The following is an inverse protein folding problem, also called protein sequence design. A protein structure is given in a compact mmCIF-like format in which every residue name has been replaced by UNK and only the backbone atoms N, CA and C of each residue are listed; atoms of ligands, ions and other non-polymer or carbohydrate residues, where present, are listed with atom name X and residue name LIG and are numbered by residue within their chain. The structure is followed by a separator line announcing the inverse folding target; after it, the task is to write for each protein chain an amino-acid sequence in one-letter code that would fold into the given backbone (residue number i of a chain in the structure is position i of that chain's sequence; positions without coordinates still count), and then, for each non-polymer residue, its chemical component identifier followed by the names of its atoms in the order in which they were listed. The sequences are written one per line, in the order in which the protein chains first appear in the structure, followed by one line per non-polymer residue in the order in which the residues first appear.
data_IF_604168414737
#
_entry.id   IF_604168414737
#
_cell.length_a   1.000
_cell.length_b   1.000
_cell.length_c   1.000
_cell.angle_alpha   90.00
_cell.angle_beta   90.00
_cell.angle_gamma   90.00
#
_symmetry.space_group_name_H-M   'P 1'
#
loop_
_entity.id
_entity.type
_entity.pdbx_description
1 polymer ?
#
# COMPACT_ATOMS: atom_id res chain seq x y z
N UNK A 1 39.09 37.73 -2.36
CA UNK A 1 40.46 36.85 -1.68
C UNK A 1 39.30 35.58 -0.97
N UNK A 2 40.23 34.10 -1.56
CA UNK A 2 40.34 33.15 -0.53
C UNK A 2 38.83 32.31 -0.50
N UNK A 3 38.66 31.68 -1.67
CA UNK A 3 38.04 30.17 -1.17
C UNK A 3 39.17 29.53 -1.32
N UNK A 4 38.80 27.76 -1.57
CA UNK A 4 37.68 27.15 -1.19
C UNK A 4 38.04 26.42 0.46
N UNK A 5 38.69 24.97 -0.18
CA UNK A 5 38.55 23.50 -0.62
C UNK A 5 37.13 22.83 -0.14
N UNK A 6 37.17 21.64 -0.70
CA UNK A 6 37.34 20.43 -1.62
C UNK A 6 36.67 19.86 -3.02
N UNK A 7 36.94 19.99 -3.71
CA UNK A 7 36.47 19.34 -5.05
C UNK A 7 37.70 18.81 -6.10
N UNK A 8 37.98 17.77 -6.14
CA UNK A 8 39.04 17.74 -7.50
C UNK A 8 38.62 16.76 -8.04
N UNK A 9 38.38 16.64 -9.66
CA UNK A 9 38.39 16.14 -10.52
C UNK A 9 39.19 15.68 -10.82
N UNK A 10 39.23 14.29 -11.69
CA UNK A 10 39.99 13.68 -12.65
C UNK A 10 38.79 12.91 -13.33
N UNK A 11 38.77 13.50 -14.35
CA UNK A 11 38.35 12.53 -15.92
C UNK A 11 39.27 12.04 -16.60
N UNK A 12 39.06 11.07 -17.08
CA UNK A 12 40.00 10.24 -17.85
C UNK A 12 38.72 9.47 -19.35
N UNK A 13 39.11 10.11 -19.91
CA UNK A 13 37.76 9.52 -21.04
C UNK A 13 38.69 8.53 -22.21
N UNK A 14 37.74 7.00 -21.90
CA UNK A 14 37.66 6.23 -22.76
C UNK A 14 36.56 6.09 -23.03
N UNK A 15 36.17 4.68 -24.23
CA UNK A 15 35.52 4.67 -25.15
C UNK A 15 34.60 3.38 -24.60
N UNK A 16 33.55 3.03 -24.64
CA UNK A 16 32.09 1.93 -24.06
C UNK A 16 33.07 0.43 -24.42
N UNK A 17 33.13 -0.16 -23.61
CA UNK A 17 33.38 -2.01 -23.64
C UNK A 17 32.76 -2.46 -22.74
N UNK A 18 31.93 -3.15 -22.50
CA UNK A 18 31.27 -4.12 -21.12
C UNK A 18 31.98 -4.22 -19.90
N UNK A 19 31.42 -3.61 -18.89
CA UNK A 19 32.01 -4.13 -17.65
C UNK A 19 30.23 -4.36 -16.99
N UNK A 20 30.24 -5.47 -16.15
CA UNK A 20 29.70 -5.91 -14.97
C UNK A 20 29.75 -5.49 -14.12
N UNK A 21 29.05 -4.65 -12.89
CA UNK A 21 28.80 -4.89 -11.56
C UNK A 21 28.74 -5.77 -10.72
N UNK A 22 29.43 -6.60 -10.16
CA UNK A 22 29.29 -7.92 -9.41
C UNK A 22 29.24 -7.04 -8.10
N UNK A 23 28.15 -7.91 -7.14
CA UNK A 23 27.22 -7.19 -5.96
C UNK A 23 28.53 -6.97 -4.79
N UNK A 24 28.47 -6.16 -3.80
CA UNK A 24 28.52 -6.37 -2.18
C UNK A 24 27.72 -6.82 -1.43
N UNK A 25 27.44 -8.37 -1.00
CA UNK A 25 26.50 -8.84 -0.05
C UNK A 25 27.49 -8.95 1.55
N UNK A 26 26.96 -8.14 2.58
CA UNK A 26 27.27 -8.86 4.05
C UNK A 26 27.25 -10.13 4.27
N UNK A 27 28.18 -11.18 4.46
CA UNK A 27 27.92 -12.56 4.73
C UNK A 27 28.49 -12.64 5.77
N UNK A 28 28.49 -13.02 7.06
CA UNK A 28 28.95 -13.50 8.05
C UNK A 28 30.68 -14.50 7.77
N UNK A 29 31.89 -14.43 8.68
CA UNK A 29 32.41 -15.17 8.14
C UNK A 29 33.10 -16.30 8.79
N UNK A 30 32.99 -17.33 8.43
CA UNK A 30 33.72 -18.70 8.96
C UNK A 30 33.95 -19.49 8.40
N UNK A 31 34.97 -20.14 7.83
CA UNK A 31 35.70 -21.16 6.99
C UNK A 31 36.47 -21.36 6.06
N UNK A 32 37.87 -21.49 6.72
CA UNK A 32 39.16 -21.90 5.67
C UNK A 32 39.46 -22.97 4.93
N UNK A 33 39.28 -22.81 3.54
CA UNK A 33 40.01 -23.82 2.89
C UNK A 33 40.76 -22.92 1.57
N UNK A 34 41.59 -24.04 0.83
CA UNK A 34 42.64 -23.71 0.34
C UNK A 34 42.57 -23.33 -1.44
N UNK A 35 42.93 -22.54 -1.86
CA UNK A 35 42.69 -22.30 -3.08
C UNK A 35 43.84 -23.33 -4.15
N UNK A 36 43.09 -23.80 -5.34
CA UNK A 36 44.23 -24.49 -6.22
C UNK A 36 43.70 -24.10 -7.58
N UNK A 37 44.51 -23.67 -8.64
CA UNK A 37 44.27 -22.55 -10.04
C UNK A 37 44.19 -23.86 -10.96
N UNK A 38 43.68 -24.16 -11.63
CA UNK A 38 43.76 -24.53 -13.15
C UNK A 38 42.97 -23.73 -14.34
N UNK A 39 43.54 -23.84 -15.48
CA UNK A 39 42.93 -22.88 -16.23
C UNK A 39 42.70 -23.55 -17.38
N UNK A 40 41.76 -22.70 -17.46
CA UNK A 40 41.27 -23.17 -19.64
C UNK A 40 41.06 -24.22 -20.61
N UNK A 41 40.17 -24.48 -20.94
CA UNK A 41 40.02 -24.54 -22.20
C UNK A 41 38.36 -24.51 -22.70
N UNK A 42 38.21 -24.36 -23.94
CA UNK A 42 37.10 -24.33 -24.50
C UNK A 42 36.93 -25.63 -25.29
N UNK A 43 35.64 -26.38 -25.06
CA UNK A 43 34.87 -27.05 -26.34
C UNK A 43 33.35 -27.31 -26.03
N UNK A 44 32.67 -27.03 -27.38
CA UNK A 44 31.75 -27.81 -27.15
C UNK A 44 31.95 -29.78 -27.58
N UNK A 45 31.04 -30.18 -26.24
CA UNK A 45 30.35 -31.87 -26.79
C UNK A 45 29.37 -32.23 -26.01
N UNK A 46 27.70 -32.48 -26.40
CA UNK A 46 27.13 -33.06 -26.12
C UNK A 46 27.45 -34.70 -25.69
N UNK A 47 27.46 -34.84 -24.47
CA UNK A 47 27.87 -36.69 -23.65
C UNK A 47 26.67 -36.90 -22.74
N UNK A 48 25.57 -37.93 -23.77
CA UNK A 48 24.42 -38.50 -22.78
C UNK A 48 25.72 -39.72 -21.82
N UNK A 49 24.96 -39.80 -20.78
CA UNK A 49 25.90 -40.94 -19.56
C UNK A 49 24.68 -41.20 -18.99
N UNK A 50 24.07 -43.33 -19.05
CA UNK A 50 23.47 -43.51 -18.41
C UNK A 50 23.62 -43.96 -17.08
N UNK A 51 22.49 -44.08 -15.77
CA UNK A 51 22.17 -44.91 -15.01
C UNK A 51 21.21 -45.59 -14.68
N UNK A 52 20.86 -46.30 -14.48
CA UNK A 52 19.79 -47.63 -14.57
C UNK A 52 19.33 -47.58 -13.45
N UNK A 53 18.67 -47.74 -12.88
CA UNK A 53 17.37 -48.25 -11.95
C UNK A 53 16.19 -48.57 -11.83
N UNK A 54 15.39 -49.50 -12.12
CA UNK A 54 14.36 -49.79 -12.77
C UNK A 54 13.89 -50.75 -11.97
N UNK A 55 12.32 -51.14 -11.83
CA UNK A 55 11.15 -51.82 -11.14
C UNK A 55 10.87 -51.31 -10.24
N UNK A 56 9.74 -51.43 -9.56
CA UNK A 56 8.54 -52.56 -9.97
C UNK A 56 7.27 -51.82 -10.53
N UNK A 57 7.09 -51.70 -11.74
CA UNK A 57 5.23 -51.15 -12.04
C UNK A 57 4.58 -52.75 -12.64
N UNK A 58 3.29 -53.28 -12.14
CA UNK A 58 2.37 -54.50 -13.26
C UNK A 58 1.29 -54.08 -11.99
N UNK A 59 0.12 -55.17 -12.80
CA UNK A 59 -0.95 -53.88 -12.97
C UNK A 59 -2.20 -54.22 -13.00
N UNK A 60 -3.30 -53.80 -13.54
CA UNK A 60 -4.65 -54.05 -14.09
C UNK A 60 -5.30 -55.25 -13.09
N UNK A 61 -6.65 -55.47 -12.92
CA UNK A 61 -8.19 -54.60 -14.21
C UNK A 61 -9.73 -54.56 -13.44
N UNK A 62 -10.54 -54.22 -13.99
CA UNK A 62 -11.65 -54.38 -13.69
C UNK A 62 -12.84 -54.78 -13.61
N UNK A 63 -14.29 -54.83 -12.98
CA UNK A 63 -15.41 -54.85 -12.98
C UNK A 63 -16.15 -55.20 -11.94
N UNK A 64 -17.51 -54.57 -11.49
CA UNK A 64 -18.91 -55.11 -11.58
C UNK A 64 -19.75 -54.05 -10.74
N UNK A 65 -20.68 -53.96 -11.81
CA UNK A 65 -21.89 -53.29 -11.27
C UNK A 65 -22.65 -54.07 -10.48
N UNK A 66 -23.78 -54.21 -9.23
CA UNK A 66 -25.11 -53.94 -8.95
C UNK A 66 -25.69 -53.07 -7.75
N UNK A 67 -26.73 -52.28 -8.10
CA UNK A 67 -27.58 -52.05 -6.92
C UNK A 67 -28.34 -52.94 -6.04
N UNK A 68 -28.30 -52.19 -4.58
CA UNK A 68 -29.56 -52.52 -4.15
C UNK A 68 -30.47 -50.77 -3.55
N UNK A 69 -31.70 -50.59 -3.01
CA UNK A 69 -32.44 -49.76 -3.07
C UNK A 69 -32.62 -48.97 -1.51
N UNK A 70 -32.86 -47.81 -1.67
CA UNK A 70 -33.59 -47.34 -0.67
C UNK A 70 -34.90 -47.07 -1.17
N UNK A 71 -35.91 -47.25 0.24
CA UNK A 71 -37.59 -47.31 -0.03
C UNK A 71 -37.80 -45.38 0.25
N UNK A 72 -38.96 -45.33 -0.28
CA UNK A 72 -39.61 -43.83 -0.60
C UNK A 72 -39.87 -43.06 0.91
N UNK A 73 -40.82 -42.33 0.98
CA UNK A 73 -41.31 -40.92 -0.01
C UNK A 73 -41.85 -39.63 0.89
N UNK A 74 -42.17 -38.06 0.75
CA UNK A 74 -42.25 -38.19 -0.84
C UNK A 74 -42.56 -36.08 -0.62
N UNK A 75 -42.75 -35.77 -1.71
CA UNK A 75 -43.85 -34.45 -1.60
C UNK A 75 -42.86 -33.47 -2.53
N UNK A 76 -42.23 -32.77 -3.10
CA UNK A 76 -42.61 -32.11 -4.24
C UNK A 76 -42.47 -30.53 -4.24
N UNK A 77 -42.22 -29.33 -5.14
CA UNK A 77 -42.28 -30.03 -6.60
C UNK A 77 -41.23 -29.16 -7.41
N UNK A 78 -40.89 -29.62 -8.14
CA UNK A 78 -39.84 -28.91 -9.54
C UNK A 78 -40.69 -27.62 -10.02
N UNK A 79 -39.62 -26.78 -10.73
CA UNK A 79 -38.93 -27.20 -12.21
C UNK A 79 -38.39 -25.72 -12.99
N UNK A 80 -37.17 -26.00 -13.33
CA UNK A 80 -36.43 -25.90 -14.42
C UNK A 80 -36.26 -24.00 -15.17
N UNK A 81 -34.95 -23.62 -15.37
CA UNK A 81 -34.43 -22.64 -15.87
C UNK A 81 -35.07 -22.26 -17.01
N UNK A 82 -35.75 -21.49 -18.02
CA UNK A 82 -35.80 -21.27 -19.71
C UNK A 82 -34.88 -19.69 -19.70
N UNK A 83 -34.05 -20.07 -20.97
CA UNK A 83 -33.46 -18.71 -21.36
C UNK A 83 -34.39 -17.87 -22.51
N UNK A 84 -34.30 -16.56 -22.47
CA UNK A 84 -35.45 -15.78 -23.67
C UNK A 84 -34.26 -14.67 -23.98
N UNK A 85 -33.80 -14.41 -25.00
CA UNK A 85 -33.48 -13.42 -25.78
C UNK A 85 -34.66 -12.07 -26.11
N UNK A 86 -35.02 -11.10 -25.94
CA UNK A 86 -36.00 -10.29 -26.17
C UNK A 86 -35.25 -9.42 -27.35
N UNK A 87 -35.72 -9.39 -28.35
CA UNK A 87 -36.19 -8.65 -29.29
C UNK A 87 -37.59 -8.07 -30.20
N UNK A 88 -37.34 -6.77 -30.62
CA UNK A 88 -38.82 -6.03 -31.01
C UNK A 88 -38.88 -5.30 -32.24
N UNK A 89 -39.49 -5.75 -33.12
CA UNK A 89 -39.64 -5.16 -34.71
C UNK A 89 -40.89 -4.83 -34.64
N UNK A 90 -40.27 -3.75 -36.28
CA UNK A 90 -41.38 -2.80 -35.89
C UNK A 90 -43.01 -3.06 -36.86
N UNK A 91 -44.15 -2.75 -36.68
CA UNK A 91 -45.25 -2.38 -37.57
C UNK A 91 -45.76 -1.20 -37.30
N UNK A 92 -46.65 -1.44 -38.37
CA UNK A 92 -47.04 -0.11 -39.71
C UNK A 92 -48.45 0.41 -39.83
N UNK A 93 -47.97 1.49 -40.06
CA UNK A 93 -49.20 2.59 -41.02
C UNK A 93 -50.82 2.68 -40.95
N UNK A 94 -51.41 3.35 -41.17
CA UNK A 94 -51.26 4.50 -42.27
C UNK A 94 -51.60 5.68 -42.63
N UNK A 95 -51.53 6.45 -43.50
CA UNK A 95 -52.40 7.45 -44.48
C UNK A 95 -52.01 9.03 -44.77
N UNK A 96 -51.88 9.35 -45.49
CA UNK A 96 -52.01 10.59 -46.72
C UNK A 96 -51.26 12.38 -46.12
N UNK A 97 -50.93 12.61 -46.40
CA UNK A 97 -50.98 13.25 -47.56
C UNK A 97 -49.69 14.33 -48.40
N UNK A 98 -49.21 13.87 -50.00
CA UNK A 98 -48.91 15.27 -50.67
C UNK A 98 -47.61 16.04 -50.43
N UNK A 99 -46.68 16.49 -51.46
CA UNK A 99 -45.57 17.00 -51.39
C UNK A 99 -45.76 17.97 -52.84
N UNK A 100 -45.11 18.68 -53.12
CA UNK A 100 -43.13 18.69 -53.10
C UNK A 100 -42.69 20.13 -52.88
N UNK A 101 -41.27 20.16 -52.74
CA UNK A 101 -40.49 20.74 -53.55
C UNK A 101 -39.07 21.13 -53.07
N UNK A 102 -37.78 20.89 -54.19
CA UNK A 102 -36.56 21.29 -53.90
C UNK A 102 -36.07 22.60 -54.66
N UNK A 103 -34.42 23.30 -54.66
CA UNK A 103 -33.17 22.08 -54.62
C UNK A 103 -31.93 23.23 -53.40
N UNK A 104 -31.17 22.42 -53.61
CA UNK A 104 -29.57 22.97 -53.85
C UNK A 104 -29.19 24.17 -52.38
N UNK A 105 -27.72 23.35 -52.23
CA UNK A 105 -26.22 23.96 -52.55
C UNK A 105 -25.89 24.74 -51.07
N UNK A 106 -24.64 24.07 -50.42
CA UNK A 106 -23.43 24.79 -50.25
C UNK A 106 -23.12 25.51 -48.56
N UNK A 107 -22.70 24.97 -48.47
CA UNK A 107 -21.47 25.34 -47.43
C UNK A 107 -21.67 26.06 -45.81
N UNK A 108 -21.51 25.45 -44.99
CA UNK A 108 -21.49 25.86 -43.31
C UNK A 108 -20.13 25.08 -43.12
N UNK A 109 -19.54 25.51 -42.34
CA UNK A 109 -18.13 24.23 -41.62
C UNK A 109 -18.88 24.51 -39.87
N UNK A 110 -18.97 22.79 -39.92
CA UNK A 110 -19.78 22.57 -38.31
C UNK A 110 -18.62 23.58 -37.49
N UNK A 111 -18.83 24.50 -36.38
CA UNK A 111 -18.37 25.40 -35.36
C UNK A 111 -19.05 24.43 -34.37
N UNK A 112 -18.09 22.89 -34.29
CA UNK A 112 -18.11 22.35 -32.87
C UNK A 112 -17.87 23.08 -31.40
N UNK A 113 -18.70 23.77 -31.24
CA UNK A 113 -18.19 24.24 -29.62
C UNK A 113 -18.31 22.70 -28.60
N UNK A 114 -17.43 22.24 -28.42
CA UNK A 114 -16.56 21.50 -27.36
C UNK A 114 -17.03 22.13 -26.25
N UNK A 115 -17.87 21.89 -25.61
CA UNK A 115 -18.03 22.59 -24.40
C UNK A 115 -17.28 21.67 -23.48
N UNK A 116 -16.02 21.59 -22.78
CA UNK A 116 -15.37 21.48 -22.22
C UNK A 116 -15.65 21.06 -20.93
N UNK A 117 -16.03 20.51 -20.19
CA UNK A 117 -16.32 20.47 -18.85
C UNK A 117 -15.17 19.93 -17.94
N UNK A 118 -14.74 21.16 -18.00
CA UNK A 118 -13.66 21.44 -16.99
C UNK A 118 -13.91 20.18 -15.91
N UNK A 119 -13.40 19.08 -15.81
CA UNK A 119 -13.35 17.71 -14.31
C UNK A 119 -12.52 18.31 -13.60
N UNK A 120 -12.28 19.27 -12.96
CA UNK A 120 -11.58 20.51 -11.93
C UNK A 120 -10.59 19.25 -11.18
N UNK A 121 -9.82 19.35 -10.92
CA UNK A 121 -8.75 18.11 -10.06
C UNK A 121 -9.35 18.15 -8.31
N UNK A 122 -9.39 16.85 -7.76
CA UNK A 122 -10.02 16.91 -6.71
C UNK A 122 -9.25 17.44 -5.90
N UNK A 123 -7.77 17.68 -6.04
CA UNK A 123 -6.68 18.72 -5.28
C UNK A 123 -6.85 20.03 -5.43
N UNK A 124 -7.82 20.89 -6.38
CA UNK A 124 -7.91 22.59 -6.80
C UNK A 124 -8.50 23.17 -5.39
N UNK A 125 -7.57 24.41 -5.10
CA UNK A 125 -7.74 25.46 -4.19
C UNK A 125 -7.11 24.67 -2.58
N UNK A 126 -7.24 22.83 -2.96
CA UNK A 126 -6.46 22.41 -1.43
C UNK A 126 -5.08 22.70 -0.93
N UNK A 127 -5.02 22.47 0.44
CA UNK A 127 -3.35 22.20 0.60
C UNK A 127 -2.94 20.69 0.46
N UNK A 128 -2.04 20.76 0.02
CA UNK A 128 -1.33 19.30 0.22
C UNK A 128 0.04 19.14 0.68
N UNK A 129 -0.31 18.15 1.95
CA UNK A 129 1.05 17.85 2.75
C UNK A 129 1.73 16.61 1.71
N UNK A 130 3.24 16.59 1.57
CA UNK A 130 4.09 16.06 0.53
C UNK A 130 4.69 14.98 1.61
N UNK A 131 4.71 13.58 0.93
CA UNK A 131 4.80 12.71 1.48
C UNK A 131 4.78 10.98 1.65
N UNK A 132 5.37 10.25 1.99
CA UNK A 132 5.57 8.82 1.48
C UNK A 132 4.05 8.50 2.14
N UNK A 133 3.92 8.97 3.49
CA UNK A 133 2.66 8.54 4.38
C UNK A 133 2.16 6.91 5.06
N UNK A 134 3.18 6.00 4.78
CA UNK A 134 3.34 4.78 5.20
C UNK A 134 2.60 4.17 6.67
N UNK A 135 3.33 5.02 7.66
CA UNK A 135 2.48 4.18 8.44
C UNK A 135 2.04 5.92 9.43
N UNK A 136 1.23 6.51 8.98
CA UNK A 136 0.69 7.61 9.46
C UNK A 136 0.66 8.00 10.80
N UNK A 137 2.35 8.12 11.14
CA UNK A 137 2.89 8.85 12.28
C UNK A 137 2.52 9.66 12.81
N UNK A 138 2.72 10.28 13.72
CA UNK A 138 2.64 11.88 14.13
C UNK A 138 2.94 12.71 13.89
N UNK A 139 4.26 12.47 13.19
CA UNK A 139 4.57 13.58 11.45
C UNK A 139 3.93 13.46 11.01
N UNK A 140 3.31 12.63 10.28
CA UNK A 140 2.70 13.00 9.20
C UNK A 140 0.98 13.96 9.63
N UNK A 141 1.15 13.73 10.90
CA UNK A 141 -0.78 14.51 11.62
C UNK A 141 -0.28 15.45 11.75
N UNK A 142 0.95 15.85 12.02
CA UNK A 142 1.28 17.54 12.04
C UNK A 142 1.53 18.11 10.78
N UNK A 143 2.24 17.46 9.46
CA UNK A 143 1.75 17.96 8.26
C UNK A 143 0.01 17.91 7.96
N UNK A 144 -0.58 17.33 8.18
CA UNK A 144 -2.16 17.41 8.04
C UNK A 144 -2.69 18.63 8.68
N UNK A 145 -2.56 18.96 10.35
CA UNK A 145 -2.84 19.92 10.71
C UNK A 145 -2.20 21.54 10.27
N UNK A 146 -1.19 21.50 10.24
CA UNK A 146 -0.49 22.57 9.39
C UNK A 146 -1.56 22.89 7.85
N UNK A 147 -1.64 21.61 7.09
CA UNK A 147 -2.40 22.00 5.91
C UNK A 147 -3.83 22.47 6.17
N UNK A 148 -4.31 22.10 7.09
CA UNK A 148 -5.63 21.83 7.73
C UNK A 148 -5.96 23.69 8.00
N UNK A 149 -4.49 24.37 8.64
CA UNK A 149 -4.68 25.80 9.32
C UNK A 149 -4.60 26.73 8.14
N UNK A 150 -4.31 25.74 6.94
CA UNK A 150 -3.89 27.33 5.45
C UNK A 150 -5.78 26.79 4.31
N UNK A 151 -6.19 25.68 4.54
CA UNK A 151 -7.45 25.27 3.73
C UNK A 151 -7.78 23.92 4.00
N UNK A 152 -8.41 23.28 3.19
CA UNK A 152 -8.78 21.74 2.83
C UNK A 152 -7.67 21.02 3.04
N UNK A 153 -7.08 20.36 4.13
CA UNK A 153 -6.16 19.57 3.80
C UNK A 153 -6.11 18.07 2.87
N UNK A 154 -5.21 18.13 2.41
CA UNK A 154 -5.04 16.51 1.49
C UNK A 154 -3.23 15.83 1.82
N UNK A 155 -3.43 14.20 2.28
CA UNK A 155 -2.24 13.94 2.13
C UNK A 155 -1.38 13.67 0.23
N UNK A 156 -0.94 14.34 -0.13
CA UNK A 156 -0.28 13.89 -1.87
C UNK A 156 0.71 12.88 -1.51
N UNK A 157 0.59 11.83 -1.89
CA UNK A 157 1.32 10.78 -1.75
C UNK A 157 2.10 9.88 -3.14
N UNK A 158 2.88 9.21 -3.10
CA UNK A 158 3.27 8.78 -4.36
C UNK A 158 3.94 7.45 -4.81
N UNK A 159 2.56 6.66 -4.98
CA UNK A 159 2.68 5.24 -5.28
C UNK A 159 3.36 4.27 -6.68
N UNK A 160 3.54 2.83 -6.44
CA UNK A 160 4.61 2.24 -7.10
C UNK A 160 6.00 2.15 -6.92
N UNK A 161 6.26 3.29 -6.09
CA UNK A 161 7.45 3.96 -5.49
C UNK A 161 8.40 2.43 -6.25
N UNK A 162 8.26 1.29 -5.10
CA UNK A 162 8.60 0.09 -5.08
C UNK A 162 9.11 -0.68 -6.57
N UNK A 163 7.89 -0.90 -7.42
CA UNK A 163 8.59 -1.16 -8.41
C UNK A 163 9.04 -0.74 -9.74
N UNK A 164 8.79 0.56 -9.80
CA UNK A 164 9.60 1.77 -10.78
C UNK A 164 10.93 1.32 -10.13
N UNK A 165 11.52 1.17 -8.74
CA UNK A 165 12.96 1.24 -8.29
C UNK A 165 13.73 -0.24 -8.12
N UNK A 166 12.42 -1.47 -8.82
CA UNK A 166 12.95 -2.44 -8.64
C UNK A 166 13.26 -3.00 -7.15
N UNK A 167 12.48 -2.50 -6.09
CA UNK A 167 12.68 -2.93 -4.92
C UNK A 167 11.57 -4.25 -4.29
N UNK A 168 11.74 -4.87 -3.51
CA UNK A 168 10.91 -5.56 -3.01
C UNK A 168 10.02 -5.25 -2.21
N UNK A 169 8.64 -6.04 -2.63
CA UNK A 169 7.15 -5.33 -2.36
C UNK A 169 7.47 -5.26 -0.32
N UNK A 170 6.63 -4.27 0.04
CA UNK A 170 6.91 -4.72 1.64
C UNK A 170 5.51 -3.96 1.86
N UNK A 171 4.81 -4.95 2.88
CA UNK A 171 3.37 -5.23 3.41
C UNK A 171 3.52 -3.38 4.22
N UNK A 172 2.77 -2.49 3.89
CA UNK A 172 2.20 -1.38 4.52
C UNK A 172 2.58 -1.55 5.72
N UNK A 173 2.52 -0.04 6.79
CA UNK A 173 2.45 -0.13 8.13
C UNK A 173 0.94 0.22 8.45
N UNK A 174 0.18 0.80 7.68
CA UNK A 174 -1.32 0.85 7.70
C UNK A 174 -2.37 0.10 6.61
N UNK A 175 -3.14 -0.41 6.68
CA UNK A 175 -3.53 -1.38 5.36
C UNK A 175 -4.94 -0.35 4.78
N UNK A 176 -4.49 -0.83 3.49
CA UNK A 176 -5.37 0.33 2.67
C UNK A 176 -6.65 0.71 3.03
N UNK A 177 -7.73 -0.16 3.59
CA UNK A 177 -8.68 -0.09 4.17
C UNK A 177 -8.79 0.49 5.42
N UNK A 178 -7.90 0.40 6.32
CA UNK A 178 -8.22 1.12 7.65
C UNK A 178 -7.66 2.37 7.90
N UNK A 179 -6.63 2.82 6.11
CA UNK A 179 -6.34 4.37 6.11
C UNK A 179 -7.60 5.26 6.36
N UNK A 180 -8.33 5.83 6.51
CA UNK A 180 -9.58 6.43 6.60
C UNK A 180 -10.08 6.32 7.60
N UNK A 181 -10.17 5.45 8.38
CA UNK A 181 -10.00 5.29 10.20
C UNK A 181 -9.67 5.91 10.60
N UNK A 182 -7.99 5.74 10.25
CA UNK A 182 -6.86 6.54 11.06
C UNK A 182 -6.92 8.26 10.40
N UNK A 183 -7.47 8.37 9.70
CA UNK A 183 -7.27 9.84 9.28
C UNK A 183 -8.77 10.49 9.75
N UNK A 184 -9.54 9.74 10.11
CA UNK A 184 -10.63 10.39 10.78
C UNK A 184 -10.78 10.49 12.39
N UNK A 185 -9.43 10.31 12.83
CA UNK A 185 -9.40 10.09 14.08
C UNK A 185 -8.26 11.60 14.43
N UNK A 186 -7.85 12.49 13.28
CA UNK A 186 -7.29 13.51 12.65
C UNK A 186 -8.51 14.79 12.68
N UNK A 187 -9.45 14.64 12.87
CA UNK A 187 -10.49 15.79 11.88
C UNK A 187 -10.26 16.51 12.85
N UNK A 188 -10.62 16.31 13.89
CA UNK A 188 -10.82 17.57 15.28
C UNK A 188 -9.25 18.42 15.60
N UNK A 189 -8.30 17.94 15.22
CA UNK A 189 -7.25 18.31 15.19
C UNK A 189 -6.46 19.49 13.97
N UNK A 190 -7.76 18.71 12.80
CA UNK A 190 -7.43 19.64 11.55
C UNK A 190 -8.55 20.48 11.49
N UNK A 191 -9.39 21.30 12.25
CA UNK A 191 -10.16 22.35 12.22
C UNK A 191 -11.63 21.54 11.86
N UNK A 192 -12.04 20.04 12.16
CA UNK A 192 -13.08 19.18 11.67
C UNK A 192 -13.05 18.40 10.70
N UNK A 193 -11.90 18.79 10.06
CA UNK A 193 -12.19 18.17 8.45
C UNK A 193 -11.49 16.83 8.54
N UNK A 194 -11.48 15.63 8.16
CA UNK A 194 -10.60 15.11 7.85
C UNK A 194 -9.99 14.89 6.77
N UNK A 195 -8.75 15.15 7.03
CA UNK A 195 -7.69 14.94 5.69
C UNK A 195 -8.01 13.55 4.33
N UNK A 196 -8.26 14.31 2.91
CA UNK A 196 -8.05 12.70 2.56
C UNK A 196 -7.01 12.92 1.55
N UNK A 197 -6.64 11.41 1.17
CA UNK A 197 -5.39 11.01 0.29
C UNK A 197 -5.60 11.27 -1.24
N UNK A 198 -4.57 11.75 -1.67
CA UNK A 198 -4.50 11.05 -3.11
C UNK A 198 -3.17 10.41 -3.37
N UNK A 199 -3.19 10.03 -4.49
CA UNK A 199 -2.18 8.77 -5.18
C UNK A 199 -1.84 9.36 -6.19
N UNK A 200 -0.72 9.66 -6.27
CA UNK A 200 -0.26 10.11 -8.01
C UNK A 200 1.17 9.08 -8.00
N UNK A 201 0.94 7.98 -8.88
CA UNK A 201 2.07 7.00 -9.76
C UNK A 201 3.41 7.96 -10.12
N UNK A 202 4.36 7.48 -9.50
CA UNK A 202 6.19 7.47 -9.26
C UNK A 202 6.15 7.65 -10.50
N UNK A 203 5.95 6.54 -11.81
CA UNK A 203 5.99 6.72 -12.61
C UNK A 203 6.13 8.06 -13.67
N UNK A 204 4.74 8.85 -13.33
CA UNK A 204 3.97 10.07 -13.89
C UNK A 204 5.24 11.58 -13.58
N UNK A 205 5.98 11.19 -12.70
CA UNK A 205 6.51 12.39 -11.54
C UNK A 205 8.30 11.99 -11.63
N UNK A 206 8.66 10.72 -11.54
CA UNK A 206 9.78 10.31 -11.40
C UNK A 206 11.20 11.22 -12.20
N UNK A 207 10.66 11.34 -13.52
CA UNK A 207 11.66 12.14 -14.28
C UNK A 207 11.28 13.98 -14.17
N UNK A 208 10.46 14.54 -13.50
CA UNK A 208 10.16 15.64 -13.15
C UNK A 208 11.70 16.65 -13.06
N UNK A 209 11.95 17.49 -13.41
CA UNK A 209 13.08 18.88 -12.35
C UNK A 209 11.88 19.20 -11.51
N UNK A 210 12.78 19.40 -10.74
CA UNK A 210 11.99 20.83 -9.48
C UNK A 210 11.17 21.40 -10.10
N UNK A 211 11.22 22.25 -11.27
CA UNK A 211 10.86 23.22 -11.64
C UNK A 211 9.22 22.64 -12.43
N UNK A 212 9.69 21.63 -13.22
CA UNK A 212 8.05 20.79 -13.53
C UNK A 212 7.55 19.90 -12.02
N UNK A 213 8.05 19.84 -11.19
CA UNK A 213 6.97 19.14 -10.57
C UNK A 213 5.89 20.33 -9.59
N UNK A 214 6.68 21.20 -9.30
CA UNK A 214 5.95 22.72 -8.72
C UNK A 214 4.70 23.23 -10.00
N UNK A 215 5.37 22.94 -11.25
CA UNK A 215 4.45 23.46 -11.71
C UNK A 215 3.16 22.74 -12.33
N UNK A 216 3.73 21.31 -11.93
CA UNK A 216 2.32 20.11 -12.00
C UNK A 216 1.25 20.41 -10.76
N UNK A 217 2.19 20.91 -9.62
CA UNK A 217 1.35 20.70 -7.90
C UNK A 217 0.59 22.20 -8.72
N UNK A 218 0.80 23.25 -9.12
CA UNK A 218 0.09 24.53 -9.40
C UNK A 218 -0.72 24.54 -10.64
N UNK A 219 -0.34 23.87 -11.76
CA UNK A 219 -1.02 23.86 -13.39
C UNK A 219 -1.87 22.53 -13.27
N UNK A 220 -1.49 21.58 -13.27
CA UNK A 220 -2.24 19.84 -13.55
C UNK A 220 -3.40 19.59 -12.24
N UNK A 221 -3.17 20.00 -11.18
CA UNK A 221 -3.51 19.29 -9.40
C UNK A 221 -3.82 20.53 -8.94
N UNK A 222 -4.06 22.11 -9.01
CA UNK A 222 -4.52 23.26 -9.10
C UNK A 222 -4.47 23.44 -7.32
N UNK A 223 -3.14 23.09 -6.72
CA UNK A 223 -3.50 23.03 -5.61
C UNK A 223 -2.87 24.83 -4.99
N UNK A 224 -3.36 24.84 -4.13
CA UNK A 224 -3.20 27.12 -3.49
C UNK A 224 -2.04 26.66 -2.63
N UNK A 225 -1.70 25.61 -2.14
CA UNK A 225 -0.51 25.48 -0.93
C UNK A 225 0.03 23.99 -0.46
N UNK A 226 1.44 24.00 -0.49
CA UNK A 226 1.90 22.82 -0.13
C UNK A 226 2.61 23.22 1.51
N UNK A 227 2.40 21.91 2.38
CA UNK A 227 3.23 21.70 3.39
C UNK A 227 4.04 20.14 3.44
N UNK A 228 5.41 20.70 3.70
CA UNK A 228 6.59 19.45 3.92
C UNK A 228 7.35 19.99 5.02
N UNK A 229 8.26 19.16 5.34
CA UNK A 229 9.17 18.65 6.19
C UNK A 229 10.30 19.24 5.63
N UNK A 230 11.44 19.57 6.69
CA UNK A 230 12.67 20.69 6.09
C UNK A 230 13.37 19.61 5.46
N UNK A 231 13.21 17.87 5.93
CA UNK A 231 14.20 17.32 5.28
C UNK A 231 13.97 16.71 3.94
N UNK A 232 12.12 17.35 3.15
CA UNK A 232 11.47 17.17 2.32
C UNK A 232 12.98 17.20 0.62
N UNK A 233 12.48 15.68 0.21
CA UNK A 233 13.15 16.20 -1.38
C UNK A 233 12.43 16.02 -2.60
N UNK A 234 12.19 16.48 -3.69
CA UNK A 234 11.80 16.35 -5.03
C UNK A 234 12.69 16.36 -6.23
N UNK A 235 11.70 15.88 -7.40
CA UNK A 235 12.68 16.33 -8.25
C UNK A 235 13.22 15.01 -9.17
N UNK A 236 13.63 14.92 -10.06
CA UNK A 236 14.81 14.13 -10.79
C UNK A 236 15.84 13.71 -9.56
N UNK A 237 16.01 12.78 -9.25
CA UNK A 237 17.24 11.95 -8.66
C UNK A 237 17.32 13.33 -6.70
N UNK A 238 15.95 13.15 -6.87
CA UNK A 238 16.12 14.41 -5.66
C UNK A 238 16.91 15.56 -5.31
N UNK A 239 17.14 15.56 -6.51
CA UNK A 239 17.61 17.51 -7.16
C UNK A 239 17.47 18.57 -6.23
N UNK A 240 15.93 19.14 -5.99
CA UNK A 240 14.82 20.03 -4.91
C UNK A 240 15.22 19.24 -3.65
N UNK A 241 15.30 20.48 -2.83
CA UNK A 241 15.00 20.71 -1.07
C UNK A 241 13.91 21.17 -0.90
N UNK A 242 13.93 21.83 0.66
CA UNK A 242 12.92 22.33 1.02
C UNK A 242 12.70 23.70 0.65
N UNK A 243 13.91 24.79 0.44
CA UNK A 243 14.19 26.05 -0.05
C UNK A 243 14.12 26.06 -1.26
N UNK A 244 14.18 25.50 -2.47
CA UNK A 244 13.83 25.11 -3.57
C UNK A 244 12.01 24.70 -4.05
N UNK A 245 11.99 24.24 -3.03
CA UNK A 245 10.50 24.06 -3.18
C UNK A 245 9.70 25.43 -2.42
N UNK A 246 10.11 26.14 -1.55
CA UNK A 246 9.61 27.36 -1.33
C UNK A 246 9.54 28.66 -2.57
N UNK A 247 10.81 28.95 -2.95
CA UNK A 247 11.14 29.41 -3.67
C UNK A 247 10.36 29.14 -5.03
N UNK A 248 10.26 28.01 -6.06
CA UNK A 248 9.45 27.30 -6.90
C UNK A 248 8.42 27.77 -6.50
N UNK A 249 7.95 27.16 -5.33
CA UNK A 249 6.01 27.49 -5.22
C UNK A 249 5.52 28.94 -5.60
N UNK A 250 6.80 29.90 -4.67
CA UNK A 250 6.64 31.52 -5.26
C UNK A 250 6.27 32.09 -6.37
N UNK A 251 7.11 31.05 -7.68
CA UNK A 251 7.08 31.74 -8.74
C UNK A 251 5.61 31.00 -9.52
N UNK A 252 5.42 30.47 -8.74
CA UNK A 252 3.63 29.64 -9.43
C UNK A 252 2.77 30.18 -8.57
N UNK A 253 2.70 31.07 -7.96
CA UNK A 253 1.41 31.57 -6.71
C UNK A 253 1.18 30.29 -5.61
N UNK A 254 1.93 29.46 -5.60
CA UNK A 254 1.35 28.74 -4.79
C UNK A 254 1.91 28.97 -3.58
N UNK A 255 1.31 28.49 -1.94
CA UNK A 255 1.88 29.12 -0.14
C UNK A 255 2.46 28.05 -0.35
N UNK A 256 4.30 27.87 0.35
CA UNK A 256 4.62 26.84 0.46
C UNK A 256 4.56 26.97 1.75
N UNK A 257 4.83 25.88 3.04
CA UNK A 257 4.95 26.23 4.53
C UNK A 257 6.12 24.79 4.71
N UNK A 258 7.43 24.99 5.27
CA UNK A 258 8.55 23.72 6.09
C UNK A 258 8.13 23.73 7.05
N UNK A 259 7.87 22.65 7.86
CA UNK A 259 8.17 22.38 9.57
C UNK A 259 9.14 21.91 9.48
N UNK A 260 9.28 22.05 10.64
CA UNK A 260 10.59 21.10 11.64
C UNK A 260 9.77 19.39 11.84
N UNK A 261 11.01 18.59 11.49
CA UNK A 261 10.77 17.30 11.87
C UNK A 261 10.13 17.23 13.29
N UNK A 262 8.93 16.44 13.67
CA UNK A 262 8.62 16.10 14.86
C UNK A 262 9.41 15.02 15.36
N UNK A 263 10.57 15.62 16.73
CA UNK A 263 11.28 14.64 17.41
C UNK A 263 10.43 13.38 18.15
N UNK A 264 11.46 12.14 18.06
CA UNK A 264 10.86 11.23 18.81
C UNK A 264 11.67 11.80 20.88
N UNK A 265 10.19 11.74 21.33
CA UNK A 265 10.15 11.97 23.07
C UNK A 265 11.23 11.20 23.52
N UNK A 266 11.88 10.02 23.25
CA UNK A 266 12.49 8.90 23.87
C UNK A 266 14.12 9.28 24.05
N UNK A 267 14.39 9.83 22.81
CA UNK A 267 15.46 10.82 22.53
C UNK A 267 16.67 9.71 22.69
N UNK A 268 16.93 8.57 22.79
CA UNK A 268 18.16 7.73 23.00
C UNK A 268 18.42 7.33 21.76
N UNK A 269 19.79 6.73 21.25
CA UNK A 269 20.14 5.98 20.15
C UNK A 269 20.27 5.03 20.49
N UNK A 270 18.94 4.08 20.77
CA UNK A 270 19.14 2.99 21.47
C UNK A 270 18.83 2.16 20.38
N UNK A 271 18.13 2.46 19.06
CA UNK A 271 17.71 1.53 18.24
C UNK A 271 18.15 2.09 16.59
N UNK A 272 18.95 3.23 16.55
CA UNK A 272 19.58 2.98 14.85
C UNK A 272 20.95 3.30 15.27
N UNK A 273 21.92 1.98 15.01
CA UNK A 273 23.10 1.89 14.30
C UNK A 273 22.19 1.43 12.71
N UNK A 274 21.73 2.27 12.34
CA UNK A 274 21.64 2.02 10.70
C UNK A 274 22.88 2.78 10.18
N UNK A 275 23.40 2.81 9.34
CA UNK A 275 24.52 3.46 8.57
C UNK A 275 23.84 4.82 7.94
N UNK A 276 22.40 5.28 8.45
CA UNK A 276 22.01 6.43 7.88
C UNK A 276 22.52 7.75 8.33
N UNK A 277 23.06 8.16 8.25
CA UNK A 277 23.95 9.53 8.70
C UNK A 277 22.73 11.14 9.06
N UNK A 278 21.68 10.37 8.72
CA UNK A 278 20.70 11.41 8.53
C UNK A 278 19.56 11.40 9.24
N UNK A 279 19.41 10.57 10.09
CA UNK A 279 18.57 10.42 11.22
C UNK A 279 18.88 10.70 12.53
N UNK A 280 18.23 12.17 12.96
CA UNK A 280 18.97 13.26 13.69
C UNK A 280 18.07 12.83 14.98
N UNK A 281 16.83 11.75 14.90
CA UNK A 281 16.24 11.75 16.38
C UNK A 281 14.33 11.94 15.66
N UNK A 282 13.98 11.83 14.50
CA UNK A 282 12.61 12.36 14.02
C UNK A 282 12.16 11.06 13.95
N UNK A 283 10.64 11.03 14.36
CA UNK A 283 9.32 10.22 14.14
C UNK A 283 9.17 9.67 12.53
N UNK A 284 9.91 8.54 12.22
CA UNK A 284 9.62 8.17 10.95
C UNK A 284 8.88 6.72 10.98
N UNK A 285 8.44 7.12 9.43
CA UNK A 285 8.07 5.42 9.37
C UNK A 285 8.79 4.33 9.22
N UNK A 286 10.60 4.74 9.12
CA UNK A 286 11.57 3.27 9.88
C UNK A 286 11.81 3.57 11.22
N UNK A 287 11.41 4.44 12.11
CA UNK A 287 11.63 3.83 13.32
C UNK A 287 10.12 3.28 14.00
N UNK A 288 9.12 3.11 13.25
CA UNK A 288 7.76 2.84 13.28
C UNK A 288 8.18 0.99 13.21
N UNK A 289 8.80 0.91 11.45
CA UNK A 289 9.11 -0.53 11.49
C UNK A 289 10.33 -1.32 12.57
N UNK A 290 11.17 -0.34 12.80
CA UNK A 290 11.68 -1.14 13.66
C UNK A 290 11.06 -1.48 15.21
N UNK A 291 10.37 -0.57 15.43
CA UNK A 291 9.84 -0.52 16.77
C UNK A 291 8.41 -1.85 16.81
N UNK A 292 7.76 -2.02 15.68
CA UNK A 292 6.65 -3.40 15.20
C UNK A 292 7.87 -4.71 15.33
N UNK A 293 9.27 -4.25 14.16
CA UNK A 293 10.40 -5.90 14.72
C UNK A 293 10.80 -5.72 15.60
N UNK A 294 10.90 -5.32 16.68
CA UNK A 294 11.10 -5.53 18.57
C UNK A 294 9.59 -6.05 19.07
N UNK A 295 8.47 -5.52 18.54
CA UNK A 295 7.58 -6.14 19.82
C UNK A 295 7.01 -4.89 20.37
N UNK A 296 7.82 -3.75 20.64
CA UNK A 296 7.52 -2.71 21.60
C UNK A 296 6.37 -2.05 21.26
N UNK A 297 5.18 -2.33 21.49
CA UNK A 297 3.85 -1.93 21.43
C UNK A 297 3.38 -0.70 21.53
N UNK A 298 4.25 -0.31 22.94
CA UNK A 298 4.71 1.17 23.59
C UNK A 298 5.24 2.28 22.88
N UNK A 299 6.05 1.80 22.25
CA UNK A 299 6.79 2.90 21.80
C UNK A 299 6.24 2.83 20.29
N UNK A 300 5.84 1.42 19.78
CA UNK A 300 5.03 2.09 18.30
C UNK A 300 4.15 2.80 18.42
N UNK A 301 3.05 2.88 19.65
CA UNK A 301 2.00 3.84 19.89
C UNK A 301 2.06 5.18 20.65
N UNK A 302 3.50 5.02 21.16
CA UNK A 302 3.85 6.87 20.98
C UNK A 302 4.13 7.40 19.71
N UNK A 303 5.19 6.61 18.75
CA UNK A 303 5.06 7.09 17.37
C UNK A 303 3.87 7.56 16.51
N UNK A 304 3.29 6.27 16.78
CA UNK A 304 1.79 6.47 15.88
C UNK A 304 0.90 7.57 16.54
N UNK A 305 0.98 7.78 17.61
CA UNK A 305 0.11 8.81 18.09
C UNK A 305 -1.28 7.92 18.73
N UNK A 306 -1.72 6.50 18.56
CA UNK A 306 -2.56 5.86 18.49
C UNK A 306 -1.87 3.94 18.58
N UNK A 307 -2.91 3.48 19.49
CA UNK A 307 -2.61 2.08 19.18
C UNK A 307 -2.54 1.29 17.46
N UNK A 308 -1.28 0.28 17.14
CA UNK A 308 -1.22 -0.41 15.85
C UNK A 308 -2.32 -1.26 15.94
N UNK A 309 -3.04 -1.67 14.80
CA UNK A 309 -3.98 -1.74 14.22
C UNK A 309 -3.51 -3.11 12.92
N UNK A 310 -3.87 -4.18 13.67
CA UNK A 310 -3.15 -5.00 12.55
C UNK A 310 -4.60 -5.84 11.40
N UNK A 311 -5.04 -6.01 10.18
CA UNK A 311 -5.96 -6.45 9.50
C UNK A 311 -5.94 -7.33 9.16
N UNK A 312 -6.56 -8.59 9.12
CA UNK A 312 -7.13 -10.01 8.59
C UNK A 312 -8.15 -9.86 7.61
N UNK A 313 -7.72 -10.58 6.37
CA UNK A 313 -8.80 -10.80 5.22
C UNK A 313 -9.39 -12.20 5.91
N UNK A 314 -10.25 -11.84 5.83
CA UNK A 314 -11.33 -13.58 5.74
C UNK A 314 -12.06 -14.01 4.69
N UNK A 315 -12.23 -13.30 3.59
CA UNK A 315 -12.32 -13.95 2.02
C UNK A 315 -12.06 -15.18 2.02
N UNK A 316 -11.40 -16.09 2.52
CA UNK A 316 -11.07 -17.37 2.46
C UNK A 316 -11.41 -17.90 3.61
N UNK A 317 -12.43 -18.16 4.26
CA UNK A 317 -12.97 -18.23 5.67
C UNK A 317 -12.19 -19.70 6.16
N UNK A 318 -12.37 -20.63 5.08
CA UNK A 318 -11.97 -22.47 5.08
C UNK A 318 -10.43 -22.34 5.82
N UNK A 319 -9.21 -21.36 5.85
CA UNK A 319 -7.73 -21.40 6.11
C UNK A 319 -8.12 -20.86 7.15
N UNK A 320 -8.85 -20.33 7.72
CA UNK A 320 -9.09 -20.20 9.75
C UNK A 320 -9.19 -21.27 10.07
N UNK A 321 -8.70 -21.95 11.27
CA UNK A 321 -8.88 -23.03 12.30
C UNK A 321 -8.96 -22.45 13.61
N UNK A 322 -10.75 -22.93 13.92
CA UNK A 322 -11.31 -22.46 14.78
C UNK A 322 -11.34 -23.58 15.65
N UNK A 323 -11.61 -23.46 17.45
CA UNK A 323 -11.80 -24.15 18.08
C UNK A 323 -12.28 -23.20 19.45
N UNK A 324 -13.45 -23.72 20.40
CA UNK A 324 -14.04 -23.16 21.13
C UNK A 324 -13.97 -21.82 21.49
N UNK A 325 -12.97 -21.32 21.70
CA UNK A 325 -12.19 -19.82 21.96
C UNK A 325 -11.02 -19.38 21.44
N UNK A 326 -10.49 -20.11 20.70
CA UNK A 326 -9.21 -19.41 19.80
C UNK A 326 -9.43 -19.73 18.20
N UNK A 327 -8.80 -18.61 17.71
CA UNK A 327 -9.23 -18.96 16.26
C UNK A 327 -7.72 -18.61 15.78
N UNK A 328 -7.37 -19.32 14.47
CA UNK A 328 -5.97 -19.24 14.02
C UNK A 328 -5.72 -19.07 12.56
N UNK A 329 -5.37 -18.01 12.08
CA UNK A 329 -5.63 -17.84 10.77
C UNK A 329 -3.62 -17.68 10.10
N UNK A 330 -3.40 -17.64 8.75
CA UNK A 330 -2.32 -17.96 8.67
C UNK A 330 -2.01 -16.47 8.44
N UNK A 331 -0.82 -16.46 8.33
CA UNK A 331 0.13 -14.68 8.14
C UNK A 331 -0.03 -14.38 7.03
N UNK A 332 -0.34 -15.14 5.40
CA UNK A 332 -1.22 -14.83 3.94
C UNK A 332 -2.32 -14.00 4.50
N UNK A 333 -3.31 -14.10 5.70
CA UNK A 333 -4.42 -13.21 5.82
C UNK A 333 -4.10 -11.66 6.03
N UNK A 334 -2.79 -11.52 6.45
CA UNK A 334 -2.20 -10.18 6.62
C UNK A 334 -2.11 -9.27 5.99
N UNK A 335 -2.96 -7.84 6.38
CA UNK A 335 -3.20 -6.92 5.22
C UNK A 335 -1.85 -5.70 5.78
N UNK A 336 -1.21 -5.56 6.95
CA UNK A 336 0.14 -4.52 7.30
C UNK A 336 0.63 -5.59 7.85
N UNK A 337 1.98 -5.22 8.19
CA UNK A 337 3.11 -5.21 9.11
C UNK A 337 2.87 -6.19 10.46
N UNK A 338 3.03 -7.18 10.67
CA UNK A 338 2.44 -7.46 12.34
C UNK A 338 3.92 -6.97 12.92
N UNK A 339 3.81 -7.24 14.49
CA UNK A 339 4.60 -6.65 15.32
C UNK A 339 5.28 -7.73 14.77
N UNK A 340 6.38 -7.97 16.35
CA UNK A 340 7.16 -9.24 16.33
C UNK A 340 6.74 -10.31 17.05
N UNK A 341 7.50 -11.81 16.11
CA UNK A 341 6.60 -13.12 16.88
C UNK A 341 6.31 -12.89 18.45
N UNK A 342 5.56 -13.44 19.16
CA UNK A 342 5.49 -13.22 20.23
C UNK A 342 3.82 -13.34 21.03
N UNK A 343 3.92 -13.66 22.44
CA UNK A 343 2.56 -13.33 22.86
C UNK A 343 2.65 -11.97 23.41
N UNK A 344 1.15 -11.40 22.77
CA UNK A 344 0.22 -10.01 23.10
C UNK A 344 -0.99 -10.29 24.26
N UNK A 345 -0.62 -10.07 25.75
CA UNK A 345 -1.28 -9.98 26.06
C UNK A 345 -2.76 -9.36 26.36
N UNK A 346 -2.67 -7.91 26.31
CA UNK A 346 -3.54 -7.01 25.80
C UNK A 346 -3.75 -6.13 24.34
N UNK A 347 -4.81 -6.77 23.82
CA UNK A 347 -5.10 -6.86 22.66
C UNK A 347 -6.86 -6.57 22.30
N UNK A 348 -7.19 -5.86 21.34
CA UNK A 348 -9.00 -5.68 21.35
C UNK A 348 -8.89 -6.29 19.94
N UNK A 349 -9.97 -7.07 19.38
CA UNK A 349 -10.86 -7.56 18.11
C UNK A 349 -11.86 -6.73 17.94
N UNK A 350 -11.72 -6.40 17.00
CA UNK A 350 -12.86 -5.55 16.06
C UNK A 350 -13.20 -6.45 15.08
N UNK A 351 -14.39 -6.81 15.17
CA UNK A 351 -14.96 -7.32 14.29
C UNK A 351 -16.07 -6.58 13.26
N UNK A 352 -16.78 -5.51 13.76
CA UNK A 352 -17.58 -4.66 14.11
C UNK A 352 -16.55 -2.93 14.31
N UNK A 353 -17.05 -1.43 14.66
CA UNK A 353 -16.26 -0.95 14.62
C UNK A 353 -16.68 -0.53 16.38
N UNK A 354 -18.12 -1.22 16.54
CA UNK A 354 -18.80 -0.60 17.67
C UNK A 354 -18.54 -1.70 19.21
N UNK A 355 -18.17 -2.76 19.19
CA UNK A 355 -18.16 -3.59 20.30
C UNK A 355 -16.61 -4.52 20.22
N UNK A 356 -15.60 -4.53 20.78
CA UNK A 356 -14.07 -4.45 20.56
C UNK A 356 -14.20 -5.82 21.72
N UNK A 357 -14.13 -7.19 21.25
CA UNK A 357 -13.84 -8.20 21.87
C UNK A 357 -12.25 -8.42 22.39
N UNK A 358 -11.92 -8.29 24.00
CA UNK A 358 -10.97 -8.43 24.34
C UNK A 358 -10.42 -9.85 24.41
N UNK A 359 -8.69 -10.28 24.00
CA UNK A 359 -8.18 -10.99 23.55
C UNK A 359 -7.04 -10.99 24.05
N UNK A 360 -6.31 -12.48 23.98
CA UNK A 360 -5.05 -12.30 23.79
C UNK A 360 -4.28 -12.57 22.36
N UNK A 361 -3.25 -12.44 22.01
CA UNK A 361 -2.62 -12.57 20.44
C UNK A 361 -1.10 -13.25 20.37
N UNK A 362 -1.51 -14.22 20.21
CA UNK A 362 0.08 -15.16 19.64
C UNK A 362 0.58 -14.85 18.52
N UNK A 363 1.49 -14.39 17.79
CA UNK A 363 2.24 -14.27 16.54
C UNK A 363 2.83 -15.17 16.62
N UNK A 364 3.24 -16.08 15.01
CA UNK A 364 4.35 -16.54 15.28
C UNK A 364 4.56 -16.82 13.41
N UNK A 365 5.59 -16.58 12.74
CA UNK A 365 6.22 -16.92 11.27
C UNK A 365 4.91 -17.09 10.79
N UNK A 366 4.20 -18.16 10.66
CA UNK A 366 3.02 -18.76 9.96
C UNK A 366 1.36 -18.71 10.10
N UNK A 367 1.28 -18.06 11.42
CA UNK A 367 -0.11 -18.04 11.95
C UNK A 367 -0.28 -16.87 13.03
N UNK A 368 -1.46 -16.41 12.92
CA UNK A 368 -1.96 -15.43 14.09
C UNK A 368 -2.82 -16.23 14.99
N UNK A 369 -2.71 -16.35 16.20
CA UNK A 369 -4.09 -16.82 16.85
C UNK A 369 -4.22 -15.88 17.78
N UNK A 370 -5.75 -16.21 17.81
CA UNK A 370 -6.32 -15.15 18.77
C UNK A 370 -7.18 -16.26 19.62
N UNK A 371 -7.03 -15.90 21.37
CA UNK A 371 -7.34 -16.50 22.09
C UNK A 371 -8.35 -15.50 23.13
N UNK A 372 -9.71 -15.92 22.72
CA UNK A 372 -10.67 -14.82 23.05
C UNK A 372 -11.20 -14.90 24.31
N UNK A 373 -11.50 -13.91 24.67
CA UNK A 373 -12.02 -14.00 27.00
C UNK A 373 -13.64 -13.70 26.14
N UNK A 374 -14.24 -14.89 26.47
CA UNK A 374 -15.53 -14.84 26.69
C UNK A 374 -15.94 -16.21 25.40
N UNK A 375 -17.02 -17.14 26.18
CA UNK A 375 -17.58 -18.32 25.22
C UNK A 375 -18.08 -18.06 23.65
N UNK A 376 -18.71 -18.93 23.41
CA UNK A 376 -19.03 -19.27 22.01
C UNK A 376 -18.78 -17.73 20.69
N UNK A 377 -17.35 -16.46 21.04
CA UNK A 377 -17.46 -15.73 19.87
C UNK A 377 -17.21 -16.69 18.47
N UNK A 378 -16.46 -17.08 18.60
CA UNK A 378 -15.34 -17.89 17.16
C UNK A 378 -16.11 -18.58 16.85
N UNK A 379 -17.80 -18.66 16.88
CA UNK A 379 -18.32 -19.62 15.68
C UNK A 379 -19.31 -18.28 15.01
N UNK A 380 -19.48 -17.19 15.87
CA UNK A 380 -20.16 -16.48 14.99
C UNK A 380 -18.90 -15.48 14.05
N UNK A 381 -18.30 -15.29 14.56
CA UNK A 381 -16.95 -14.45 13.89
C UNK A 381 -17.15 -14.74 12.02
N UNK A 382 -16.89 -16.54 11.93
CA UNK A 382 -16.61 -17.57 10.85
C UNK A 382 -18.12 -17.34 10.01
N UNK A 383 -19.15 -16.83 10.60
CA UNK A 383 -20.78 -17.13 10.31
C UNK A 383 -21.26 -15.65 9.51
N UNK A 384 -20.41 -14.52 10.26
CA UNK A 384 -20.79 -13.49 9.43
C UNK A 384 -20.37 -12.98 8.66
N UNK A 385 -20.78 -12.05 7.67
CA UNK A 385 -20.20 -11.41 6.12
C UNK A 385 -19.50 -10.43 6.15
N UNK A 386 -18.29 -10.36 7.52
CA UNK A 386 -17.32 -9.56 7.47
C UNK A 386 -16.15 -9.77 6.90
N UNK A 387 -15.62 -9.31 5.80
CA UNK A 387 -14.27 -9.78 4.79
C UNK A 387 -12.97 -9.37 5.55
N UNK A 388 -13.07 -8.57 6.96
CA UNK A 388 -11.55 -8.46 7.55
C UNK A 388 -12.05 -8.15 8.97
N UNK A 389 -10.87 -8.64 9.90
CA UNK A 389 -10.95 -8.80 11.18
C UNK A 389 -10.02 -7.56 11.69
N UNK A 390 -10.15 -6.63 12.53
CA UNK A 390 -8.92 -5.85 13.18
C UNK A 390 -8.43 -5.90 14.55
N UNK A 391 -7.40 -5.91 14.68
CA UNK A 391 -6.88 -6.43 15.79
C UNK A 391 -5.64 -5.28 16.57
N UNK A 392 -6.14 -4.59 17.64
CA UNK A 392 -5.48 -3.43 18.13
C UNK A 392 -4.55 -3.82 18.90
N UNK A 393 -3.79 -3.50 19.14
CA UNK A 393 -2.88 -3.84 20.30
C UNK A 393 -2.47 -2.20 21.30
N UNK A 394 -3.24 -2.91 22.49
CA UNK A 394 -3.02 -2.02 23.75
C UNK A 394 -3.90 -2.56 24.61
N UNK A 395 -5.00 -1.63 25.18
CA UNK A 395 -5.91 -1.73 26.34
C UNK A 395 -7.19 -0.44 26.03
N UNK A 396 -8.32 -0.68 26.37
CA UNK A 396 -9.52 0.52 26.01
C UNK A 396 -8.37 1.50 26.93
N UNK A 397 -8.37 2.48 26.56
CA UNK A 397 -8.61 3.76 26.66
C UNK A 397 -9.58 4.49 27.27
N UNK A 398 -10.66 4.19 28.69
CA UNK A 398 -11.32 4.72 29.62
C UNK A 398 -10.52 6.60 29.48
N UNK A 399 -11.04 6.80 28.24
CA UNK A 399 -10.78 8.61 28.34
C UNK A 399 -11.49 8.77 30.10
N UNK A 400 -10.75 9.81 30.90
CA UNK A 400 -11.13 9.97 31.85
C UNK A 400 -11.47 11.78 31.91
N UNK A 401 -12.87 11.69 31.40
CA UNK A 401 -13.71 12.73 31.06
C UNK A 401 -13.83 14.40 31.67
#
# INVERSE_FOLDING_TARGET
MLSPPWYSSKYHRLNPTESIPMFVTGGYGGGSFRLMQLNNCKTSKTINLHSSFSLILQPFSPNSLKFFRNPFSCFTNNSFRYSTRVTYELNTNPSNTQSPLLPNCLSQCEVDQETSSDVMCPLAGGIVALGKFDALHIGHRELAIQAAKMGNPYLLSFVGMAEVLGWEPRAPVVAKCDRQRVLSTWSQLCNGTTPREFEVEFSKVRSLTPRQFVEKLSKELGVSGVVAGENYRFGYRAAGNASDLVTLCKEYDVNAFIISSVMDKNQESRIIKSGDSNDQGQVSSTRVRLALANGDMGYVSELLGRHHRLLLSTQNPEIFSSSRNRISAPTSCLLNVPPKDGLYEKCLLYIDENNPIPCRVTIEKSYVHLDLDGLDHCTFLLSSDTQILGIEFGELRYDSV
#
